data_IF_992986731261
#
_entry.id   IF_992986731261
#
_cell.length_a   1.000
_cell.length_b   1.000
_cell.length_c   1.000
_cell.angle_alpha   90.00
_cell.angle_beta   90.00
_cell.angle_gamma   90.00
#
_symmetry.space_group_name_H-M   'P 1'
#
loop_
_entity.id
_entity.type
_entity.pdbx_description
1 polymer ?
#
# COMPACT_ATOMS: atom_id res chain seq x y z
N UNK A 1 3.90 15.63 -4.07
CA UNK A 1 3.52 13.68 -4.14
C UNK A 1 4.47 12.74 -4.13
N UNK A 2 4.95 12.41 -3.18
CA UNK A 2 6.21 11.14 -3.01
C UNK A 2 5.69 10.09 -3.13
N UNK A 3 4.11 9.54 -3.12
CA UNK A 3 3.69 8.48 -2.78
C UNK A 3 4.77 7.30 -3.48
N UNK A 4 4.73 6.19 -2.65
CA UNK A 4 5.77 5.12 -3.19
C UNK A 4 7.38 5.90 -3.78
N UNK A 5 7.48 6.66 -3.48
CA UNK A 5 9.38 7.01 -3.66
C UNK A 5 9.94 7.27 -2.17
N UNK A 6 9.69 6.57 -1.17
CA UNK A 6 10.13 6.26 -0.14
C UNK A 6 11.34 5.91 0.35
N UNK A 7 11.83 5.03 -0.92
CA UNK A 7 13.05 4.16 -1.21
C UNK A 7 14.02 4.97 -1.73
N UNK A 8 13.72 6.58 -1.95
CA UNK A 8 14.74 7.90 -2.69
C UNK A 8 14.60 9.01 -1.92
N UNK A 9 13.51 8.71 -1.24
CA UNK A 9 13.61 10.21 0.09
C UNK A 9 14.92 9.61 0.94
N UNK A 10 15.88 10.62 1.43
CA UNK A 10 16.44 10.52 2.92
C UNK A 10 15.78 10.75 4.06
N UNK A 11 15.83 11.06 5.15
CA UNK A 11 15.19 10.49 6.32
C UNK A 11 14.28 11.86 6.54
N UNK A 12 14.62 13.55 6.37
CA UNK A 12 14.09 14.30 6.80
C UNK A 12 12.96 14.79 5.81
N UNK A 13 13.56 14.28 4.16
CA UNK A 13 12.04 14.08 3.73
C UNK A 13 11.28 13.14 3.86
N UNK A 14 11.23 12.04 4.53
CA UNK A 14 9.92 11.50 4.90
C UNK A 14 9.73 11.94 5.66
N UNK A 15 9.77 12.48 6.59
CA UNK A 15 9.10 13.34 8.06
C UNK A 15 8.63 14.13 7.52
N UNK A 16 9.18 15.20 6.74
CA UNK A 16 8.26 16.04 5.64
C UNK A 16 7.25 15.72 5.00
N UNK A 17 7.11 15.08 4.47
CA UNK A 17 5.98 14.51 3.69
C UNK A 17 4.78 13.51 4.63
N UNK A 18 5.53 12.79 5.76
CA UNK A 18 4.56 12.40 6.70
C UNK A 18 3.66 13.53 7.41
N UNK A 19 4.50 14.43 8.21
CA UNK A 19 4.16 15.55 8.63
C UNK A 19 3.05 16.53 7.50
N UNK A 20 3.64 16.94 6.29
CA UNK A 20 2.55 17.43 5.27
C UNK A 20 1.29 16.61 5.16
N UNK A 21 1.36 15.38 5.46
CA UNK A 21 0.03 14.51 5.12
C UNK A 21 -0.69 14.63 6.21
N UNK A 22 0.10 14.22 7.81
CA UNK A 22 -0.62 14.40 9.11
C UNK A 22 -1.64 15.63 8.71
N UNK A 23 -0.89 17.19 8.60
CA UNK A 23 -1.61 18.23 8.59
C UNK A 23 -2.41 18.22 7.67
N UNK A 24 -2.52 18.11 6.38
CA UNK A 24 -3.45 17.91 5.61
C UNK A 24 -4.80 17.37 5.97
N UNK A 25 -4.29 15.48 6.74
CA UNK A 25 -5.48 14.85 6.78
C UNK A 25 -6.47 15.47 8.27
N UNK A 26 -5.72 15.89 9.17
CA UNK A 26 -6.26 16.62 10.26
C UNK A 26 -7.23 16.11 10.82
N UNK A 27 -6.66 14.61 11.22
CA UNK A 27 -7.66 13.48 11.94
C UNK A 27 -8.96 13.22 11.09
N UNK A 28 -9.51 13.02 9.89
CA UNK A 28 -10.33 13.05 8.96
C UNK A 28 -10.53 11.46 9.00
N UNK A 29 -9.26 10.86 8.80
CA UNK A 29 -8.86 9.38 8.22
C UNK A 29 -7.25 9.30 9.16
N UNK A 30 -7.42 7.85 9.21
CA UNK A 30 -6.52 7.25 9.94
C UNK A 30 -4.95 7.64 9.04
N UNK A 31 -4.02 7.94 9.03
CA UNK A 31 -2.37 7.79 8.52
C UNK A 31 -1.83 6.76 8.67
N UNK A 32 -1.63 6.23 7.67
CA UNK A 32 -0.50 5.17 8.19
C UNK A 32 0.66 5.75 7.64
N UNK A 33 1.35 5.68 8.21
CA UNK A 33 3.03 6.01 7.89
C UNK A 33 4.12 4.91 7.48
N UNK A 34 4.49 4.90 6.47
CA UNK A 34 5.76 3.90 5.52
C UNK A 34 6.80 3.93 6.29
N UNK A 35 7.57 3.23 7.32
CA UNK A 35 8.79 3.65 8.20
C UNK A 35 9.49 2.25 8.54
N UNK A 36 9.15 1.05 7.59
CA UNK A 36 10.31 0.26 6.99
C UNK A 36 11.29 0.80 5.95
N UNK A 37 12.72 0.47 7.17
CA UNK A 37 13.71 0.34 6.19
C UNK A 37 14.52 -1.16 6.48
N UNK A 38 15.85 -0.89 5.75
CA UNK A 38 16.83 -2.20 5.79
C UNK A 38 17.26 -2.70 6.82
N UNK A 39 17.68 -2.26 7.79
CA UNK A 39 17.86 -2.93 9.07
C UNK A 39 16.73 -2.08 9.97
N UNK A 40 16.86 -3.29 11.18
CA UNK A 40 16.23 -3.48 12.40
C UNK A 40 16.15 -1.67 13.12
N UNK A 41 17.16 -1.08 13.26
CA UNK A 41 17.61 -0.21 14.00
C UNK A 41 17.29 1.25 13.32
N UNK A 42 17.06 1.49 11.75
CA UNK A 42 16.46 2.37 11.12
C UNK A 42 15.46 2.28 11.49
N UNK A 43 14.20 1.16 10.66
CA UNK A 43 12.67 0.68 10.96
C UNK A 43 12.74 1.56 12.64
N UNK A 44 13.15 0.72 13.36
CA UNK A 44 12.94 1.58 15.25
C UNK A 44 12.93 3.31 15.17
N UNK A 45 14.10 3.44 14.41
CA UNK A 45 14.09 4.42 14.50
C UNK A 45 13.01 5.54 13.20
N UNK A 46 12.68 5.20 12.29
CA UNK A 46 12.06 6.10 11.32
C UNK A 46 10.24 5.44 11.99
N UNK A 47 10.20 4.68 12.76
CA UNK A 47 9.20 4.36 13.66
C UNK A 47 8.48 5.00 14.76
N UNK A 48 9.36 5.16 15.17
CA UNK A 48 9.72 6.47 16.67
C UNK A 48 9.29 7.73 15.64
N UNK A 49 9.78 8.39 14.72
CA UNK A 49 9.92 9.85 14.38
C UNK A 49 8.28 9.84 13.87
N UNK A 50 7.83 8.59 13.11
CA UNK A 50 6.67 8.73 12.84
C UNK A 50 5.15 8.69 13.61
N UNK A 51 6.00 7.81 14.65
CA UNK A 51 5.04 7.89 15.84
C UNK A 51 4.86 9.27 16.96
N UNK A 52 5.86 10.08 16.69
CA UNK A 52 6.25 11.69 17.36
C UNK A 52 5.01 12.46 16.40
N UNK A 53 5.24 12.15 15.33
CA UNK A 53 4.82 13.21 13.66
C UNK A 53 2.90 12.86 14.14
N UNK A 54 2.40 11.94 14.88
CA UNK A 54 1.38 11.55 15.46
C UNK A 54 0.56 10.28 14.10
N UNK A 55 1.69 9.54 13.18
CA UNK A 55 1.15 8.60 12.41
C UNK A 55 0.17 7.71 13.56
N UNK A 56 -1.05 7.52 12.58
CA UNK A 56 -1.91 6.21 13.80
C UNK A 56 -1.83 4.80 13.67
N UNK A 57 -1.02 4.50 12.30
CA UNK A 57 -0.58 3.36 12.14
C UNK A 57 0.84 3.57 11.10
N UNK A 58 1.40 2.55 11.88
CA UNK A 58 2.69 2.27 11.60
C UNK A 58 3.00 0.90 10.27
N UNK A 59 2.76 1.37 8.80
CA UNK A 59 2.86 -0.17 7.29
C UNK A 59 4.44 -0.26 7.75
N UNK A 60 5.31 -1.66 8.01
CA UNK A 60 6.49 -1.34 8.16
C UNK A 60 6.63 -2.79 6.85
N UNK A 61 7.00 -2.36 5.97
CA UNK A 61 7.51 -3.12 4.56
C UNK A 61 9.03 -4.18 5.10
N UNK A 62 9.02 -4.99 4.60
CA UNK A 62 10.40 -6.55 4.94
C UNK A 62 11.17 -5.48 4.71
N UNK A 63 12.58 -5.97 5.26
CA UNK A 63 13.35 -5.67 4.79
C UNK A 63 13.94 -6.12 3.50
N UNK A 64 14.85 -5.19 2.29
CA UNK A 64 15.30 -5.61 1.38
C UNK A 64 16.64 -5.59 0.69
N UNK A 65 16.95 -5.52 -0.07
CA UNK A 65 18.22 -6.28 -1.10
C UNK A 65 18.88 -7.55 -0.49
N UNK A 66 18.88 -7.77 0.58
CA UNK A 66 19.34 -9.32 1.49
C UNK A 66 18.05 -10.33 1.53
N UNK A 67 18.45 -11.69 0.64
CA UNK A 67 17.39 -12.31 1.67
C UNK A 67 17.68 -13.06 2.77
N UNK A 68 16.17 -12.37 3.76
CA UNK A 68 16.41 -12.77 5.40
C UNK A 68 15.19 -14.41 5.20
N UNK A 69 15.90 -15.14 6.06
CA UNK A 69 15.02 -16.25 7.09
C UNK A 69 13.53 -15.46 7.06
N UNK A 70 12.77 -16.69 7.59
CA UNK A 70 11.18 -16.24 8.30
C UNK A 70 11.47 -16.00 9.49
N UNK A 71 12.62 -16.86 9.92
CA UNK A 71 12.77 -16.85 11.88
C UNK A 71 13.76 -14.83 11.84
N UNK A 72 14.40 -14.21 10.74
CA UNK A 72 15.52 -13.16 11.08
C UNK A 72 13.73 -11.89 10.59
N UNK A 73 13.05 -12.41 9.67
CA UNK A 73 11.97 -11.66 9.45
C UNK A 73 10.90 -11.18 10.72
N UNK A 74 10.45 -12.68 11.30
CA UNK A 74 9.97 -12.06 12.61
C UNK A 74 10.60 -11.96 13.51
N UNK A 75 11.77 -12.23 13.89
CA UNK A 75 12.30 -11.78 14.66
C UNK A 75 12.69 -9.91 14.67
N UNK A 76 12.93 -9.27 13.83
CA UNK A 76 12.70 -7.98 12.83
C UNK A 76 11.57 -7.38 13.72
N UNK A 77 10.25 -8.00 13.19
CA UNK A 77 8.97 -6.86 13.85
C UNK A 77 8.64 -6.59 14.68
N UNK A 78 9.13 -8.55 15.85
CA UNK A 78 8.81 -8.61 17.45
C UNK A 78 9.85 -7.30 17.72
N UNK A 79 11.27 -6.94 17.67
CA UNK A 79 12.54 -6.00 17.79
C UNK A 79 11.66 -4.94 17.62
N UNK A 80 11.51 -4.51 16.55
CA UNK A 80 10.50 -3.24 16.21
C UNK A 80 9.04 -2.84 17.10
N UNK A 81 8.34 -3.78 17.12
CA UNK A 81 7.12 -3.61 18.09
C UNK A 81 7.71 -3.18 20.00
N UNK A 82 8.45 -3.40 20.34
CA UNK A 82 9.07 -3.26 21.97
C UNK A 82 9.53 -2.10 21.74
N UNK A 83 9.50 -1.44 20.65
CA UNK A 83 10.49 0.16 20.37
C UNK A 83 9.30 1.07 19.88
N UNK A 84 7.96 0.59 19.91
CA UNK A 84 6.77 2.07 19.75
C UNK A 84 5.68 1.27 20.29
N UNK A 85 4.72 2.14 20.71
CA UNK A 85 3.62 2.27 21.23
C UNK A 85 2.18 2.29 19.82
N UNK A 86 2.77 2.61 18.68
CA UNK A 86 1.70 3.09 17.63
C UNK A 86 1.05 1.60 16.68
N UNK A 87 0.41 0.91 16.51
CA UNK A 87 0.26 -0.43 15.97
C UNK A 87 0.71 -0.13 14.23
N UNK A 88 0.84 -1.51 14.42
CA UNK A 88 1.96 -2.14 12.84
C UNK A 88 0.64 -2.69 12.66
N UNK A 89 1.23 -2.80 10.99
CA UNK A 89 0.69 -2.92 9.35
C UNK A 89 2.02 -3.91 8.98
N UNK A 90 2.02 -4.90 8.77
CA UNK A 90 3.08 -5.70 8.08
C UNK A 90 2.86 -5.50 6.72
N UNK A 91 4.18 -5.54 6.00
CA UNK A 91 3.73 -5.06 4.30
C UNK A 91 5.00 -6.06 3.98
N UNK A 92 4.04 -6.67 3.08
CA UNK A 92 4.19 -7.59 1.84
C UNK A 92 4.48 -7.18 0.73
N UNK A 93 5.79 -7.24 0.29
CA UNK A 93 5.37 -6.64 -1.18
C UNK A 93 7.25 -7.50 -2.40
N UNK A 94 7.57 -9.09 -2.21
CA UNK A 94 8.44 -9.88 -2.25
C UNK A 94 8.88 -9.44 -3.80
N UNK A 95 8.50 -9.16 -4.57
CA UNK A 95 8.97 -8.63 -6.14
C UNK A 95 10.11 -7.13 -5.99
N UNK A 96 9.45 -6.52 -4.67
CA UNK A 96 10.29 -5.24 -4.39
C UNK A 96 11.52 -5.41 -3.58
N UNK A 97 11.39 -6.14 -2.61
CA UNK A 97 12.53 -6.64 -1.27
C UNK A 97 13.04 -7.55 -1.78
N UNK A 98 12.90 -8.81 -2.07
CA UNK A 98 13.29 -10.11 -2.18
C UNK A 98 13.10 -10.83 -1.14
N UNK A 99 12.22 -10.15 -0.13
CA UNK A 99 11.55 -11.20 1.15
C UNK A 99 10.04 -11.15 1.16
N UNK A 100 9.61 -12.38 0.98
CA UNK A 100 8.15 -13.02 1.43
C UNK A 100 7.91 -13.53 3.08
N UNK A 101 6.77 -12.73 3.25
CA UNK A 101 6.39 -13.17 4.33
C UNK A 101 5.47 -14.14 3.82
N UNK A 102 5.80 -15.29 4.74
CA UNK A 102 4.83 -16.45 4.68
C UNK A 102 3.50 -16.36 5.22
N UNK A 103 2.48 -16.86 5.10
CA UNK A 103 1.36 -17.32 5.96
C UNK A 103 1.11 -17.32 7.57
N UNK A 104 2.08 -18.43 7.23
CA UNK A 104 2.75 -18.88 9.32
C UNK A 104 3.30 -17.98 9.74
N UNK A 105 4.40 -16.99 9.08
CA UNK A 105 5.20 -15.78 10.21
C UNK A 105 4.54 -14.60 9.99
N UNK A 106 3.18 -14.85 9.65
CA UNK A 106 2.40 -13.49 9.70
C UNK A 106 1.01 -14.02 10.69
N UNK A 107 0.74 -15.26 10.94
CA UNK A 107 -0.08 -15.96 11.71
C UNK A 107 0.60 -15.65 12.92
N UNK A 108 2.04 -16.12 13.23
CA UNK A 108 2.56 -16.21 14.28
C UNK A 108 3.20 -14.69 15.21
N UNK A 109 3.23 -13.97 14.01
CA UNK A 109 3.42 -12.25 14.73
C UNK A 109 2.68 -11.50 14.90
N UNK A 110 0.86 -12.12 14.43
CA UNK A 110 -0.39 -12.03 14.72
C UNK A 110 -0.46 -12.23 15.67
N UNK A 111 -0.51 -13.75 16.49
CA UNK A 111 -0.35 -14.25 17.83
C UNK A 111 0.53 -13.80 18.47
N UNK A 112 1.50 -13.38 18.77
CA UNK A 112 2.57 -13.15 19.53
C UNK A 112 2.97 -11.84 19.88
N UNK A 113 2.43 -10.97 19.03
CA UNK A 113 2.46 -9.46 19.11
C UNK A 113 1.50 -8.42 19.10
N UNK A 114 0.60 -8.25 20.35
CA UNK A 114 -0.75 -7.42 20.23
C UNK A 114 -0.20 -6.47 19.26
N UNK A 115 0.53 -5.63 19.16
CA UNK A 115 0.73 -4.31 18.22
C UNK A 115 0.54 -4.14 17.16
N UNK A 116 0.67 -5.98 16.28
CA UNK A 116 0.81 -6.16 14.84
C UNK A 116 -0.84 -6.46 14.27
N UNK A 117 -1.52 -5.35 14.29
CA UNK A 117 -2.36 -5.71 14.01
C UNK A 117 -3.26 -5.81 13.08
N UNK A 118 -2.09 -5.92 11.60
CA UNK A 118 -2.63 -6.48 10.16
C UNK A 118 -1.54 -6.73 9.62
N UNK A 119 -2.23 -7.31 8.33
CA UNK A 119 -0.80 -7.27 7.04
C UNK A 119 -1.66 -6.69 5.41
N UNK A 120 -1.09 -5.90 4.48
CA UNK A 120 -0.94 -5.40 3.60
C UNK A 120 -0.04 -6.73 2.54
N UNK A 121 -1.23 -6.99 1.81
CA UNK A 121 -0.32 -8.13 0.89
C UNK A 121 0.12 -7.54 -0.60
N UNK A 122 0.72 -6.93 -1.01
CA UNK A 122 1.27 -6.76 -2.41
C UNK A 122 2.05 -7.52 -3.27
N UNK A 123 1.67 -8.82 -3.07
CA UNK A 123 2.61 -9.69 -3.88
C UNK A 123 2.14 -9.92 -5.51
N UNK A 124 0.85 -10.07 -5.60
CA UNK A 124 -0.30 -10.08 -6.77
C UNK A 124 -0.76 -11.59 -6.46
N UNK A 125 0.27 -12.09 -5.43
CA UNK A 125 -0.31 -13.97 -5.55
C UNK A 125 -1.79 -13.72 -4.93
N UNK A 126 -2.55 -14.26 -5.54
CA UNK A 126 -4.08 -14.53 -4.92
C UNK A 126 -3.90 -15.57 -3.72
N UNK A 127 -3.39 -16.37 -3.93
CA UNK A 127 -3.29 -18.09 -2.70
C UNK A 127 -3.00 -16.95 -1.57
N UNK A 128 -1.44 -16.34 -1.59
CA UNK A 128 -0.95 -15.63 -0.59
C UNK A 128 -1.40 -14.66 0.45
N UNK A 129 -2.33 -13.90 -0.33
CA UNK A 129 -3.21 -13.05 0.33
C UNK A 129 -4.39 -13.70 0.66
N UNK A 130 -5.27 -14.65 0.17
CA UNK A 130 -6.19 -15.45 0.67
C UNK A 130 -5.89 -16.28 2.19
N UNK A 131 -4.62 -16.83 2.23
CA UNK A 131 -4.32 -17.38 3.16
C UNK A 131 -4.05 -16.51 4.47
N UNK A 132 -3.41 -15.54 4.08
CA UNK A 132 -3.25 -14.54 4.99
C UNK A 132 -4.79 -14.21 6.10
N UNK A 133 -5.58 -14.00 5.27
CA UNK A 133 -7.29 -13.72 5.67
C UNK A 133 -7.65 -14.76 6.29
N UNK A 134 -7.48 -16.34 5.75
CA UNK A 134 -7.60 -17.48 6.74
C UNK A 134 -7.56 -18.24 7.61
N UNK A 135 -5.60 -18.26 7.87
CA UNK A 135 -4.98 -18.54 8.52
C UNK A 135 -5.23 -17.44 9.95
N UNK A 136 -5.59 -16.41 9.69
CA UNK A 136 -5.64 -15.02 11.31
C UNK A 136 -7.26 -15.12 11.24
N UNK A 137 -8.16 -15.28 10.54
CA UNK A 137 -9.31 -15.34 11.14
C UNK A 137 -9.56 -16.20 12.24
N UNK A 138 -9.13 -17.04 12.70
CA UNK A 138 -9.43 -18.16 13.93
C UNK A 138 -8.61 -17.40 14.98
N UNK A 139 -7.60 -16.41 15.20
CA UNK A 139 -7.33 -15.23 16.13
C UNK A 139 -8.24 -14.85 17.08
N UNK A 140 -7.39 -15.20 18.24
CA UNK A 140 -8.45 -14.31 19.61
C UNK A 140 -8.64 -12.82 19.41
N UNK A 141 -7.76 -12.18 18.53
CA UNK A 141 -8.04 -10.86 18.24
C UNK A 141 -8.14 -10.31 16.70
N UNK A 142 -8.80 -9.58 16.77
CA UNK A 142 -9.37 -8.76 14.92
C UNK A 142 -7.69 -8.72 14.54
N UNK A 143 -7.25 -9.08 13.15
CA UNK A 143 -6.86 -8.74 12.38
C UNK A 143 -6.85 -8.09 11.10
N UNK A 144 -6.39 -7.06 10.35
CA UNK A 144 -6.75 -6.51 9.29
C UNK A 144 -5.82 -7.22 8.60
N UNK A 145 -6.45 -7.76 7.38
CA UNK A 145 -5.68 -7.94 5.73
C UNK A 145 -6.23 -6.81 4.66
N UNK A 146 -5.43 -6.44 4.02
CA UNK A 146 -5.61 -5.58 3.32
C UNK A 146 -4.40 -5.92 1.77
N UNK A 147 -5.67 -5.79 0.63
CA UNK A 147 -4.50 -6.08 -0.49
C UNK A 147 -4.42 -4.39 -1.08
N UNK A 148 -2.98 -4.85 -1.35
CA UNK A 148 -2.14 -3.70 -1.98
C UNK A 148 -2.00 -3.99 -3.55
N UNK A 149 -2.82 -5.09 -3.87
CA UNK A 149 -2.92 -4.85 -5.74
C UNK A 149 -3.91 -4.68 -5.99
N UNK A 150 -4.48 -3.41 -6.64
CA UNK A 150 -5.86 -2.97 -7.02
C UNK A 150 -6.54 -3.65 -7.76
N UNK A 151 -6.32 -4.88 -8.12
CA UNK A 151 -7.28 -5.54 -8.62
C UNK A 151 -7.68 -6.98 -8.23
N UNK A 152 -7.41 -6.90 -6.70
CA UNK A 152 -7.60 -7.79 -5.72
C UNK A 152 -8.40 -7.26 -4.60
N UNK A 153 -8.75 -6.04 -4.68
CA UNK A 153 -9.04 -5.54 -3.59
C UNK A 153 -11.25 -6.36 -3.62
N UNK A 154 -11.46 -6.39 -4.11
CA UNK A 154 -12.92 -7.22 -3.85
C UNK A 154 -12.53 -8.35 -3.90
N UNK A 155 -12.32 -9.29 -4.48
CA UNK A 155 -11.63 -10.36 -3.99
C UNK A 155 -11.45 -10.52 -2.83
N UNK A 156 -10.80 -9.48 -1.89
CA UNK A 156 -9.95 -9.99 -0.81
C UNK A 156 -11.24 -9.37 0.15
N UNK A 157 -12.00 -8.74 -0.06
CA UNK A 157 -13.50 -7.91 0.71
C UNK A 157 -14.05 -9.46 0.30
N UNK A 158 -14.55 -10.08 -0.18
CA UNK A 158 -15.19 -11.35 -0.51
C UNK A 158 -15.17 -12.30 0.46
N UNK A 159 -13.49 -12.40 0.67
CA UNK A 159 -12.99 -13.43 1.76
C UNK A 159 -12.89 -13.42 2.82
N UNK A 160 -13.19 -12.32 3.14
CA UNK A 160 -12.98 -11.20 4.37
C UNK A 160 -11.99 -10.51 4.58
N UNK A 161 -11.07 -10.08 4.02
CA UNK A 161 -10.07 -8.84 4.06
C UNK A 161 -11.00 -7.57 4.10
N UNK A 162 -10.47 -6.64 4.65
CA UNK A 162 -11.03 -5.26 5.16
C UNK A 162 -10.82 -4.17 4.04
N UNK A 163 -10.52 -4.57 3.24
CA UNK A 163 -10.14 -3.41 1.84
C UNK A 163 -8.59 -3.55 1.16
N UNK A 164 -8.60 -2.29 1.01
CA UNK A 164 -7.11 -1.88 -0.24
C UNK A 164 -6.34 -0.82 0.55
N UNK A 165 -5.28 -0.77 0.29
CA UNK A 165 -4.21 0.35 -0.06
C UNK A 165 -3.83 0.49 -1.76
N UNK A 166 -4.76 1.18 -1.95
CA UNK A 166 -4.34 1.27 -3.53
C UNK A 166 -3.73 2.49 -4.11
N UNK A 167 -2.68 2.24 -5.38
CA UNK A 167 -2.19 2.77 -6.64
C UNK A 167 -2.80 3.47 -6.95
N UNK A 168 -4.15 3.27 -7.56
CA UNK A 168 -4.95 3.73 -8.73
C UNK A 168 -5.67 4.84 -7.63
N UNK A 169 -5.61 4.77 -6.36
CA UNK A 169 -6.47 5.77 -5.60
C UNK A 169 -6.00 7.26 -5.56
N UNK A 170 -4.84 7.66 -6.03
CA UNK A 170 -4.11 8.59 -6.23
C UNK A 170 -4.92 8.95 -7.38
N UNK A 171 -5.38 9.13 -8.52
CA UNK A 171 -5.95 9.28 -10.22
C UNK A 171 -7.19 8.76 -9.60
N UNK A 172 -7.72 8.06 -9.24
CA UNK A 172 -9.23 7.81 -9.41
C UNK A 172 -9.85 7.45 -8.00
N UNK A 173 -9.62 7.87 -7.25
CA UNK A 173 -9.92 8.15 -5.29
C UNK A 173 -11.60 7.89 -4.96
N UNK A 174 -12.40 8.11 -5.89
CA UNK A 174 -13.67 7.91 -6.09
C UNK A 174 -14.42 6.35 -6.03
N UNK A 175 -13.78 6.23 -7.42
CA UNK A 175 -13.75 4.93 -7.71
C UNK A 175 -13.63 3.70 -6.94
N UNK A 176 -11.81 3.78 -6.40
CA UNK A 176 -11.31 2.71 -5.40
C UNK A 176 -12.41 3.05 -3.99
N UNK A 177 -12.84 4.03 -3.70
CA UNK A 177 -13.53 3.85 -2.61
C UNK A 177 -15.35 3.34 -2.64
N UNK A 178 -15.63 3.36 -3.62
CA UNK A 178 -16.82 2.84 -4.05
C UNK A 178 -16.51 1.21 -3.92
N UNK A 179 -15.72 0.69 -4.23
CA UNK A 179 -15.28 -0.42 -4.28
C UNK A 179 -16.34 -1.44 -3.21
N UNK A 180 -15.55 -0.50 -2.02
CA UNK A 180 -15.83 -0.91 -0.45
C UNK A 180 -17.12 -0.82 -0.17
N UNK A 181 -18.08 0.63 -0.17
CA UNK A 181 -18.69 1.24 -0.17
C UNK A 181 -20.25 0.48 -0.90
N UNK A 182 -19.77 -0.20 -2.07
CA UNK A 182 -20.89 -0.94 -3.01
C UNK A 182 -20.66 -2.13 -2.22
N UNK A 183 -19.60 -2.71 -2.15
CA UNK A 183 -19.80 -4.15 -1.42
C UNK A 183 -20.52 -4.31 -0.18
N UNK A 184 -20.19 -3.28 0.77
CA UNK A 184 -20.67 -2.98 2.08
C UNK A 184 -22.24 -3.00 2.26
N UNK A 185 -22.81 -2.12 0.76
CA UNK A 185 -24.15 -2.21 0.72
C UNK A 185 -24.66 -3.44 0.24
N UNK A 186 -23.69 -4.53 -0.40
CA UNK A 186 -24.44 -5.61 -0.59
C UNK A 186 -24.61 -5.71 -2.42
N UNK A 187 -24.04 -4.57 -2.90
CA UNK A 187 -24.35 -4.19 -4.44
C UNK A 187 -22.97 -4.76 -5.07
N UNK A 188 -23.58 -6.43 -4.83
CA UNK A 188 -21.72 -6.81 -5.75
C UNK A 188 -21.44 -6.74 -7.06
N UNK A 189 -22.91 -6.64 -7.90
CA UNK A 189 -22.45 -6.31 -9.22
C UNK A 189 -21.93 -4.95 -9.89
N UNK A 190 -22.56 -4.00 -9.10
CA UNK A 190 -22.07 -2.74 -9.00
C UNK A 190 -19.86 -2.07 -8.60
N UNK A 191 -19.80 -3.56 -7.89
CA UNK A 191 -18.52 -3.61 -7.22
C UNK A 191 -17.62 -4.17 -7.94
N UNK A 192 -18.39 -5.33 -8.69
CA UNK A 192 -17.66 -5.63 -9.68
C UNK A 192 -17.05 -4.59 -10.98
N UNK A 193 -18.17 -4.08 -11.44
CA UNK A 193 -17.98 -3.04 -12.41
C UNK A 193 -17.20 -1.87 -11.99
N UNK A 194 -17.31 -1.51 -11.16
CA UNK A 194 -16.24 -0.30 -10.50
C UNK A 194 -14.86 -1.24 -10.07
N UNK A 195 -14.75 -2.28 -10.25
CA UNK A 195 -13.58 -3.01 -9.40
C UNK A 195 -12.72 -2.75 -11.26
N UNK A 196 -13.79 -3.50 -11.94
CA UNK A 196 -13.01 -3.71 -13.71
C UNK A 196 -12.94 -2.34 -13.71
N UNK A 197 -13.42 -1.67 -13.83
CA UNK A 197 -12.91 0.00 -14.33
C UNK A 197 -11.69 0.63 -14.28
N UNK A 198 -10.97 -0.23 -13.68
CA UNK A 198 -9.46 0.22 -13.10
C UNK A 198 -8.71 -0.35 -13.91
N UNK A 199 -8.99 -1.36 -14.79
CA UNK A 199 -8.18 -2.60 -15.64
C UNK A 199 -7.93 -1.72 -16.55
N UNK A 200 -8.27 -1.04 -17.04
CA UNK A 200 -7.72 -0.08 -18.27
C UNK A 200 -6.20 0.81 -18.40
N UNK A 201 -6.89 1.66 -16.97
CA UNK A 201 -5.63 2.28 -16.25
C UNK A 201 -4.46 1.71 -15.84
N UNK A 202 -4.59 0.33 -15.29
CA UNK A 202 -3.45 -0.27 -14.96
C UNK A 202 -2.74 -1.05 -15.78
N UNK A 203 -3.60 -1.30 -17.13
CA UNK A 203 -2.49 -1.67 -18.29
C UNK A 203 -1.60 -0.95 -18.92
N UNK A 204 -1.82 0.11 -18.62
CA UNK A 204 -0.17 1.23 -18.82
C UNK A 204 0.64 0.74 -17.95
N UNK A 205 0.66 0.31 -17.05
CA UNK A 205 1.90 -0.01 -16.39
C UNK A 205 2.69 -0.64 -16.76
N UNK A 206 2.53 -1.61 -18.15
CA UNK A 206 3.51 -2.08 -19.04
C UNK A 206 4.39 -1.46 -19.34
N UNK A 207 4.27 -0.09 -19.41
CA UNK A 207 5.13 0.93 -20.79
C UNK A 207 6.42 1.46 -19.85
N UNK A 208 6.21 1.62 -18.25
CA UNK A 208 7.18 2.05 -16.89
C UNK A 208 6.57 1.54 -15.27
N UNK A 209 7.74 2.41 -14.49
CA UNK A 209 7.20 1.93 -13.35
C UNK A 209 6.41 2.59 -12.79
N UNK A 210 5.08 1.64 -12.24
CA UNK A 210 3.80 2.38 -12.02
C UNK A 210 3.68 4.02 -10.88
N UNK A 211 4.51 4.05 -10.04
CA UNK A 211 5.04 5.29 -9.56
C UNK A 211 5.41 6.74 -10.64
N UNK A 212 5.76 6.29 -11.61
CA UNK A 212 6.46 7.21 -12.86
C UNK A 212 4.70 7.47 -13.39
N UNK A 213 3.80 5.95 -13.64
CA UNK A 213 2.85 6.27 -14.28
C UNK A 213 1.95 7.15 -13.62
N UNK A 214 1.27 6.42 -12.59
CA UNK A 214 0.74 7.24 -11.47
C UNK A 214 1.29 8.81 -11.45
N UNK A 215 2.20 9.23 -11.04
CA UNK A 215 2.90 10.75 -10.91
C UNK A 215 2.34 11.23 -12.33
N UNK A 216 2.53 10.46 -13.41
CA UNK A 216 2.07 10.97 -14.69
C UNK A 216 1.05 12.08 -14.78
N UNK A 217 0.04 10.20 -14.76
CA UNK A 217 -1.62 10.63 -14.56
C UNK A 217 -2.13 11.69 -13.35
N UNK A 218 -1.50 11.80 -12.45
CA UNK A 218 -2.01 13.05 -11.62
C UNK A 218 -1.49 14.27 -12.12
N UNK A 219 -0.27 14.23 -12.58
CA UNK A 219 0.29 15.95 -13.26
C UNK A 219 -0.53 16.40 -14.42
N UNK A 220 -1.41 15.32 -15.58
CA UNK A 220 -1.95 15.38 -16.35
C UNK A 220 -3.86 15.65 -16.33
N UNK A 221 -3.89 15.39 -14.87
CA UNK A 221 -4.56 15.62 -14.38
C UNK A 221 -4.67 17.09 -13.72
N UNK A 222 -3.80 17.87 -13.93
CA UNK A 222 -3.55 19.49 -13.77
C UNK A 222 -2.92 19.55 -12.42
N UNK A 223 -2.92 18.72 -11.56
CA UNK A 223 -1.88 18.93 -9.88
C UNK A 223 -0.62 18.55 -10.25
N UNK A 224 0.11 19.81 -9.92
CA UNK A 224 1.52 20.34 -10.03
C UNK A 224 2.20 19.57 -9.17
N UNK A 225 2.54 17.99 -9.20
CA UNK A 225 3.02 17.46 -8.69
C UNK A 225 4.40 16.90 -9.07
N UNK A 226 5.13 17.58 -9.84
CA UNK A 226 6.27 17.34 -10.68
C UNK A 226 6.74 16.22 -11.34
N UNK A 227 7.53 15.68 -11.52
CA UNK A 227 7.94 13.86 -12.00
C UNK A 227 8.79 13.31 -11.04
N UNK A 228 8.70 11.81 -11.40
CA UNK A 228 9.54 11.06 -9.95
C UNK A 228 10.73 11.73 -10.20
N UNK A 229 11.81 11.19 -8.92
CA UNK A 229 13.01 11.38 -9.11
C UNK A 229 13.73 10.51 -9.74
N UNK A 230 14.99 10.63 -10.27
CA UNK A 230 15.72 9.77 -10.79
C UNK A 230 16.56 9.05 -9.76
N UNK A 231 16.33 7.12 -10.33
CA UNK A 231 16.05 6.95 -11.87
C UNK A 231 14.92 6.41 -12.50
N UNK A 232 13.51 6.51 -11.51
CA UNK A 232 12.41 6.65 -11.80
C UNK A 232 11.51 7.58 -12.26
N UNK A 233 12.05 8.42 -13.16
CA UNK A 233 11.18 9.35 -14.17
C UNK A 233 10.67 8.72 -15.58
N UNK A 234 11.22 8.17 -16.01
CA UNK A 234 11.06 7.77 -17.81
C UNK A 234 10.03 6.90 -17.57
N UNK A 235 9.11 7.35 -18.18
CA UNK A 235 8.19 7.05 -19.70
C UNK A 235 8.14 7.63 -20.84
N UNK A 236 7.99 6.15 -21.33
CA UNK A 236 8.54 6.62 -22.92
C UNK A 236 7.03 7.30 -23.65
N UNK A 237 7.35 7.70 -24.69
CA UNK A 237 6.50 8.60 -25.73
C UNK A 237 5.00 7.94 -25.97
N UNK A 238 5.11 6.53 -26.19
CA UNK A 238 3.88 5.62 -26.52
C UNK A 238 3.37 5.48 -24.99
N UNK A 239 3.80 5.24 -23.90
CA UNK A 239 3.44 5.51 -22.50
C UNK A 239 2.80 6.56 -22.55
N UNK A 240 3.30 7.56 -22.90
CA UNK A 240 2.64 8.59 -22.38
C UNK A 240 1.03 9.11 -23.22
N UNK A 241 1.21 8.68 -24.26
CA UNK A 241 0.33 8.56 -24.99
C UNK A 241 -1.01 7.66 -24.91
N UNK A 242 -0.37 6.82 -24.61
CA UNK A 242 -1.20 5.90 -24.20
C UNK A 242 -2.32 5.74 -22.55
N UNK A 243 -1.15 6.55 -21.69
CA UNK A 243 -2.05 7.26 -20.92
C UNK A 243 -2.71 8.57 -20.98
N UNK A 244 -2.66 9.34 -21.44
CA UNK A 244 -3.42 10.29 -22.18
C UNK A 244 -4.73 9.90 -22.99
N UNK A 245 -4.50 8.83 -23.78
CA UNK A 245 -5.78 8.60 -24.19
C UNK A 245 -6.80 7.75 -22.79
N UNK A 246 -6.32 6.47 -22.41
CA UNK A 246 -6.86 6.18 -21.05
C UNK A 246 -7.63 7.20 -19.90
N UNK A 247 -6.73 8.14 -19.83
CA UNK A 247 -7.16 9.63 -18.85
C UNK A 247 -8.65 9.79 -19.71
N UNK A 248 -8.18 10.43 -20.61
CA UNK A 248 -9.71 10.57 -21.15
C UNK A 248 -10.51 9.69 -21.65
N UNK A 249 -10.68 8.71 -22.07
CA UNK A 249 -11.83 7.70 -22.18
C UNK A 249 -12.62 6.79 -21.03
N UNK A 250 -11.72 7.20 -19.51
CA UNK A 250 -12.28 6.92 -18.41
C UNK A 250 -12.89 7.88 -17.94
N UNK A 251 -12.15 9.44 -18.37
CA UNK A 251 -13.54 10.78 -17.96
C UNK A 251 -14.57 10.39 -18.52
N UNK A 252 -14.37 10.68 -20.08
CA UNK A 252 -16.14 10.45 -20.85
C UNK A 252 -17.43 9.26 -20.53
N UNK A 253 -16.60 8.19 -19.25
CA UNK A 253 -17.24 7.29 -18.45
C UNK A 253 -17.40 7.50 -17.13
N UNK A 254 -16.97 9.07 -16.79
CA UNK A 254 -17.79 9.68 -15.26
C UNK A 254 -16.39 8.98 -14.36
N UNK A 255 -15.40 8.55 -14.76
CA UNK A 255 -14.17 8.15 -13.23
C UNK A 255 -13.49 9.61 -13.57
N UNK A 256 -13.97 10.02 -12.69
CA UNK A 256 -12.78 11.27 -12.33
C UNK A 256 -12.74 10.88 -10.48
#
# INVERSE_FOLDING_TARGET
MYKRQGYILNEKEKCEVLEAAIDQVKGRVPVYAGSGCISTQDTIRMSKEAEKLGADVLSIITPSFAVASQKELYDHYVEVAKHVDTPIVLYNIPARTGNKLLPETVKKLAKDVDLIIGAKDSSGDWDNLKAYITETRELDKKFYVLSGNDSLILPALKEGGVGGIAGCSNVYPHVLSSIYNLFKEGKLEEAEAAQDSIASFRAVFKYGNPNTVVKKAVAMLGYPVGDCRRPFNYLCDEGVEALAKVLKENADKGMN
#
